data_IF_428430180173
#
_entry.id   IF_428430180173
#
_cell.length_a   1.000
_cell.length_b   1.000
_cell.length_c   1.000
_cell.angle_alpha   90.00
_cell.angle_beta   90.00
_cell.angle_gamma   90.00
#
_symmetry.space_group_name_H-M   'P 1'
#
loop_
_entity.id
_entity.type
_entity.pdbx_description
1 polymer ?
#
# COMPACT_ATOMS: atom_id res chain seq x y z
N UNK A 1 15.21 21.92 -27.16
CA UNK A 1 14.09 21.23 -27.29
C UNK A 1 13.78 19.71 -26.51
N UNK A 2 14.70 19.04 -27.73
CA UNK A 2 15.04 17.98 -27.39
C UNK A 2 15.42 17.25 -25.75
N UNK A 3 16.45 18.31 -25.51
CA UNK A 3 17.13 18.15 -24.29
C UNK A 3 16.54 18.18 -22.92
N UNK A 4 14.92 19.16 -22.94
CA UNK A 4 14.11 19.12 -21.91
C UNK A 4 13.60 18.22 -21.72
N UNK A 5 12.94 17.65 -22.89
CA UNK A 5 12.58 16.16 -23.18
C UNK A 5 12.99 14.77 -22.51
N UNK A 6 14.24 14.95 -22.74
CA UNK A 6 15.07 13.54 -22.29
C UNK A 6 15.04 13.82 -20.92
N UNK A 7 14.96 15.25 -20.36
CA UNK A 7 15.28 15.47 -18.64
C UNK A 7 14.56 15.00 -18.03
N UNK A 8 12.85 15.14 -18.38
CA UNK A 8 11.79 15.29 -18.31
C UNK A 8 11.67 13.37 -17.54
N UNK A 9 11.93 13.09 -19.23
CA UNK A 9 11.85 11.94 -18.94
C UNK A 9 12.77 10.78 -18.29
N UNK A 10 13.87 11.58 -18.07
CA UNK A 10 14.96 10.51 -17.16
C UNK A 10 14.52 10.73 -15.61
N UNK A 11 13.84 12.30 -15.64
CA UNK A 11 13.67 12.17 -13.89
C UNK A 11 12.62 11.51 -13.67
N UNK A 12 11.22 11.10 -14.84
CA UNK A 12 10.69 10.01 -14.08
C UNK A 12 11.26 9.15 -14.13
N UNK A 13 11.51 7.93 -14.73
CA UNK A 13 12.04 6.85 -14.70
C UNK A 13 13.25 6.57 -13.67
N UNK A 14 13.89 7.95 -13.16
CA UNK A 14 14.91 7.84 -11.81
C UNK A 14 14.08 7.44 -10.97
N UNK A 15 12.94 8.81 -10.64
CA UNK A 15 12.49 8.31 -9.35
C UNK A 15 11.63 6.95 -9.30
N UNK A 16 11.30 6.53 -10.68
CA UNK A 16 10.49 5.14 -10.42
C UNK A 16 11.13 4.57 -9.85
N UNK A 17 12.63 4.27 -10.66
CA UNK A 17 13.16 2.97 -9.95
C UNK A 17 13.83 2.91 -8.79
N UNK A 18 14.03 4.32 -8.00
CA UNK A 18 14.81 4.34 -6.66
C UNK A 18 13.29 4.29 -5.60
N UNK A 19 11.99 4.07 -6.43
CA UNK A 19 10.90 3.81 -5.36
C UNK A 19 10.65 2.58 -5.46
N UNK A 20 10.79 1.88 -6.61
CA UNK A 20 10.68 0.27 -6.51
C UNK A 20 11.82 -0.65 -6.35
N UNK A 21 12.69 0.43 -6.44
CA UNK A 21 13.89 -0.63 -5.95
C UNK A 21 14.40 -1.13 -7.12
N UNK A 22 15.67 -1.93 -6.93
CA UNK A 22 16.57 -2.84 -8.03
C UNK A 22 15.84 -3.80 -8.49
N UNK A 23 15.31 -5.19 -7.72
CA UNK A 23 14.47 -6.04 -7.93
C UNK A 23 13.07 -5.76 -9.31
N UNK A 24 13.00 -4.78 -8.69
CA UNK A 24 11.20 -4.54 -9.58
C UNK A 24 11.87 -3.92 -10.50
N UNK A 25 12.95 -2.99 -10.66
CA UNK A 25 13.58 -2.62 -12.31
C UNK A 25 13.71 -3.91 -12.50
N UNK A 26 14.99 -5.12 -12.47
CA UNK A 26 15.43 -6.36 -13.19
C UNK A 26 13.96 -6.95 -13.51
N UNK A 27 13.21 -7.14 -12.95
CA UNK A 27 11.81 -7.86 -13.32
C UNK A 27 11.12 -6.88 -14.58
N UNK A 28 11.39 -5.52 -14.79
CA UNK A 28 11.29 -4.63 -15.82
C UNK A 28 10.06 -4.16 -16.73
N UNK A 29 9.09 -4.66 -15.76
CA UNK A 29 7.95 -4.07 -16.56
C UNK A 29 7.10 -3.25 -16.05
N UNK A 30 7.48 -2.25 -15.21
CA UNK A 30 6.84 -1.17 -15.24
C UNK A 30 5.60 -1.07 -14.85
N UNK A 31 4.31 -1.38 -15.58
CA UNK A 31 2.72 -1.16 -15.49
C UNK A 31 2.74 -2.09 -14.48
N UNK A 32 3.64 -3.60 -15.06
CA UNK A 32 2.52 -5.06 -14.01
C UNK A 32 3.60 -5.58 -13.02
N UNK A 33 3.62 -4.50 -11.94
CA UNK A 33 4.62 -5.16 -11.02
C UNK A 33 3.73 -5.58 -9.78
N UNK A 34 3.43 -6.38 -9.56
CA UNK A 34 2.58 -6.97 -8.53
C UNK A 34 3.64 -6.68 -7.03
N UNK A 35 4.38 -7.26 -7.05
CA UNK A 35 5.73 -6.68 -6.18
C UNK A 35 5.74 -5.80 -5.77
N UNK A 36 5.69 -4.82 -6.92
CA UNK A 36 5.77 -3.12 -6.60
C UNK A 36 4.67 -2.74 -5.67
N UNK A 37 3.81 -3.02 -6.40
CA UNK A 37 2.17 -2.81 -5.51
C UNK A 37 2.27 -3.25 -4.33
N UNK A 38 2.54 -4.52 -3.87
CA UNK A 38 2.52 -4.95 -2.59
C UNK A 38 3.35 -4.30 -1.74
N UNK A 39 4.18 -3.77 -2.18
CA UNK A 39 5.60 -3.14 -1.50
C UNK A 39 4.84 -1.74 -1.40
N UNK A 40 4.44 -1.18 -1.87
CA UNK A 40 3.80 0.23 -1.78
C UNK A 40 2.84 0.38 -1.27
N UNK A 41 1.77 -0.97 -1.32
CA UNK A 41 0.88 -0.94 -0.22
C UNK A 41 0.98 -1.01 1.47
N UNK A 42 2.19 -1.82 1.75
CA UNK A 42 2.76 -2.28 2.83
C UNK A 42 3.44 -0.69 3.50
N UNK A 43 4.08 0.24 2.72
CA UNK A 43 4.15 1.21 3.04
C UNK A 43 4.15 2.28 3.32
N UNK A 44 2.69 2.19 2.58
CA UNK A 44 1.63 3.35 2.94
C UNK A 44 0.81 2.74 4.26
N UNK A 45 1.03 1.71 3.97
CA UNK A 45 0.10 0.97 5.76
C UNK A 45 0.90 1.54 7.17
N UNK A 46 2.43 1.30 6.90
CA UNK A 46 3.41 1.58 8.02
C UNK A 46 2.90 2.96 8.51
N UNK A 47 2.72 3.88 7.51
CA UNK A 47 2.01 5.28 7.89
C UNK A 47 0.71 5.88 8.75
N UNK A 48 0.63 4.28 8.80
CA UNK A 48 -1.07 5.04 8.78
C UNK A 48 -1.66 4.43 10.49
N UNK A 49 -1.97 5.21 11.08
CA UNK A 49 -2.57 4.41 12.79
C UNK A 49 -3.35 3.75 13.00
N UNK A 50 -3.27 3.41 13.87
CA UNK A 50 -4.56 2.07 14.13
C UNK A 50 -5.91 3.15 13.86
N UNK A 51 -6.72 1.41 13.67
CA UNK A 51 -8.34 2.29 12.90
C UNK A 51 -8.70 3.52 14.30
N UNK A 52 -8.98 2.63 15.38
CA UNK A 52 -9.70 3.43 16.35
C UNK A 52 -8.93 4.67 16.40
N UNK A 53 -7.53 4.87 16.47
CA UNK A 53 -6.81 6.39 16.66
C UNK A 53 -7.40 7.45 15.38
N UNK A 54 -7.49 6.82 14.62
CA UNK A 54 -7.72 6.93 13.01
C UNK A 54 -9.25 7.73 13.11
N UNK A 55 -9.96 7.01 13.33
CA UNK A 55 -11.50 7.65 13.76
C UNK A 55 -12.10 8.46 15.06
N UNK A 56 -10.84 8.27 15.90
CA UNK A 56 -11.14 8.94 17.01
C UNK A 56 -10.47 10.68 16.91
N UNK A 57 -9.48 10.63 15.32
CA UNK A 57 -8.95 11.96 15.41
C UNK A 57 -9.69 12.93 15.02
N UNK A 58 -9.41 14.06 15.27
CA UNK A 58 -10.61 15.34 15.34
C UNK A 58 -9.84 16.05 14.09
N UNK A 59 -8.53 15.92 13.82
CA UNK A 59 -7.52 16.78 12.94
C UNK A 59 -7.90 16.86 11.31
N UNK A 60 -7.47 17.59 10.77
CA UNK A 60 -7.18 17.37 9.36
C UNK A 60 -6.68 16.24 8.95
N UNK A 61 -5.75 15.76 9.66
CA UNK A 61 -4.88 15.26 9.00
C UNK A 61 -5.41 13.38 9.06
N UNK A 62 -6.93 13.59 9.74
CA UNK A 62 -7.13 12.15 9.98
C UNK A 62 -7.95 11.90 8.09
N UNK A 63 -7.99 12.94 7.33
CA UNK A 63 -8.63 12.91 5.94
C UNK A 63 -7.16 11.78 5.11
N UNK A 64 -6.08 12.52 4.82
CA UNK A 64 -5.56 11.98 5.03
C UNK A 64 -4.63 10.57 4.96
N UNK A 65 -5.02 10.52 6.96
CA UNK A 65 -4.70 8.69 7.02
C UNK A 65 -5.80 8.01 6.17
N UNK A 66 -7.11 8.51 6.17
CA UNK A 66 -8.15 7.75 5.04
C UNK A 66 -7.44 7.05 3.88
N UNK A 67 -7.30 8.30 3.50
CA UNK A 67 -6.88 8.36 2.06
C UNK A 67 -5.62 7.44 1.66
N UNK A 68 -4.61 7.49 2.55
CA UNK A 68 -3.54 6.44 2.48
C UNK A 68 -4.13 5.29 2.84
N UNK A 69 -4.60 5.04 3.18
CA UNK A 69 -5.75 3.84 4.03
C UNK A 69 -5.89 2.86 3.21
N UNK A 70 -7.05 3.73 2.01
CA UNK A 70 -7.42 3.52 0.74
C UNK A 70 -6.70 3.00 -0.35
N UNK A 71 -5.41 3.86 -0.34
CA UNK A 71 -4.75 3.99 -1.19
C UNK A 71 -3.92 3.13 -1.10
N UNK A 72 -3.25 2.03 0.02
CA UNK A 72 -2.81 1.04 0.09
C UNK A 72 -3.34 0.23 0.05
N UNK A 73 -4.71 -0.37 0.90
CA UNK A 73 -5.92 -1.58 -0.02
C UNK A 73 -5.85 -1.72 -1.67
N UNK A 74 -5.70 -0.20 -2.42
CA UNK A 74 -5.82 -0.80 -3.86
C UNK A 74 -4.82 -0.92 -4.20
N UNK A 75 -3.74 -0.56 -3.85
CA UNK A 75 -2.20 -1.65 -4.25
C UNK A 75 -1.98 -3.10 -4.18
N UNK A 76 -2.61 -2.97 -2.71
CA UNK A 76 -2.88 -4.83 -2.58
C UNK A 76 -3.91 -5.55 -2.94
N UNK A 77 -4.94 -4.86 -3.61
CA UNK A 77 -5.74 -5.37 -4.55
C UNK A 77 -5.32 -5.51 -5.94
N UNK A 78 -4.28 -4.83 -6.48
CA UNK A 78 -3.62 -4.73 -7.29
C UNK A 78 -2.88 -5.80 -7.70
N UNK A 79 -1.98 -5.54 -6.34
CA UNK A 79 -0.83 -6.75 -6.32
C UNK A 79 -1.57 -8.45 -6.43
N UNK A 80 -2.46 -8.57 -5.77
CA UNK A 80 -3.29 -9.62 -5.76
C UNK A 80 -3.75 -10.34 -7.02
N UNK A 81 -4.24 -9.28 -8.20
CA UNK A 81 -4.83 -9.52 -9.11
C UNK A 81 -3.23 -10.41 -10.12
N UNK A 82 -2.40 -9.17 -10.16
CA UNK A 82 -1.48 -9.52 -10.66
C UNK A 82 -0.60 -11.06 -10.42
N UNK A 83 -0.74 -11.30 -9.08
CA UNK A 83 -0.06 -12.40 -8.81
C UNK A 83 -0.44 -13.07 -7.66
N UNK A 84 -1.13 -14.31 -7.21
CA UNK A 84 -2.05 -15.18 -6.63
C UNK A 84 -1.03 -15.08 -5.24
N UNK A 85 0.13 -14.75 -5.39
CA UNK A 85 1.31 -14.99 -3.92
C UNK A 85 0.92 -13.60 -3.16
N UNK A 86 0.19 -12.42 -3.64
CA UNK A 86 -0.37 -11.84 -2.76
C UNK A 86 -2.11 -11.58 -2.15
N UNK A 87 -2.40 -12.69 -2.78
CA UNK A 87 -3.91 -13.21 -2.41
C UNK A 87 -4.31 -12.89 -1.02
N UNK A 88 -3.40 -13.37 -0.16
CA UNK A 88 -3.60 -13.26 1.33
C UNK A 88 -3.59 -11.40 1.96
N UNK A 89 -2.71 -11.06 1.45
CA UNK A 89 -2.17 -9.23 1.89
C UNK A 89 -3.59 -8.76 0.89
N UNK A 90 -3.98 -9.02 -0.28
CA UNK A 90 -5.65 -8.31 -1.18
C UNK A 90 -6.24 -8.84 -0.08
N UNK A 91 -6.50 -9.86 0.49
CA UNK A 91 -7.65 -10.45 1.30
C UNK A 91 -7.85 -9.28 2.57
N UNK A 92 -6.53 -9.60 3.35
CA UNK A 92 -6.13 -8.93 4.75
C UNK A 92 -6.58 -7.29 4.68
N UNK A 93 -6.12 -6.79 3.33
CA UNK A 93 -6.29 -5.52 3.65
C UNK A 93 -7.62 -5.14 3.15
N UNK A 94 -8.25 -6.13 2.50
CA UNK A 94 -10.22 -6.03 2.31
C UNK A 94 -11.03 -6.12 3.52
N UNK A 95 -10.61 -6.96 4.50
CA UNK A 95 -11.03 -7.47 5.68
C UNK A 95 -10.67 -5.56 6.48
N UNK A 96 -9.68 -4.85 6.48
CA UNK A 96 -9.46 -3.97 6.76
C UNK A 96 -10.51 -2.77 6.39
N UNK A 97 -10.61 -2.74 5.19
CA UNK A 97 -11.35 -2.00 4.69
C UNK A 97 -12.85 -1.98 5.24
N UNK A 98 -13.34 -3.42 5.24
CA UNK A 98 -14.95 -3.90 4.94
C UNK A 98 -14.84 -2.94 6.92
N UNK A 99 -14.03 -3.03 7.72
CA UNK A 99 -14.32 -2.44 9.18
C UNK A 99 -14.24 -1.00 8.95
N UNK A 100 -13.75 -0.59 7.99
CA UNK A 100 -13.43 1.33 8.40
C UNK A 100 -15.12 1.79 7.52
N UNK A 101 -15.68 0.81 6.75
CA UNK A 101 -17.07 0.89 5.99
C UNK A 101 -18.02 1.07 6.82
N UNK A 102 -18.08 -0.08 7.80
CA UNK A 102 -18.90 -0.02 8.56
C UNK A 102 -18.59 0.48 10.39
N UNK A 103 -17.93 0.82 10.24
CA UNK A 103 -16.82 1.63 12.01
C UNK A 103 -16.82 0.49 12.61
N UNK A 104 -16.62 -0.59 12.06
CA UNK A 104 -16.48 -1.39 13.14
C UNK A 104 -14.71 -1.58 13.31
N UNK A 105 -14.38 -0.10 14.20
CA UNK A 105 -12.50 -0.48 14.44
C UNK A 105 -11.92 -0.40 15.52
N UNK A 106 -12.87 -1.01 16.73
CA UNK A 106 -12.46 -1.14 17.93
C UNK A 106 -12.50 -2.98 18.22
N UNK A 107 -11.93 -3.11 19.18
CA UNK A 107 -12.07 -4.78 19.85
C UNK A 107 -11.07 -5.62 19.46
N UNK A 108 -11.12 -6.66 19.79
CA UNK A 108 -10.28 -7.68 19.28
C UNK A 108 -10.05 -8.15 17.72
N UNK A 109 -11.27 -8.24 17.32
CA UNK A 109 -11.66 -8.56 15.52
C UNK A 109 -10.71 -7.47 14.99
N UNK A 110 -10.96 -6.27 15.24
CA UNK A 110 -10.48 -5.03 14.26
C UNK A 110 -8.62 -5.22 14.48
N UNK A 111 -8.14 -4.76 15.59
CA UNK A 111 -7.17 -5.16 15.99
C UNK A 111 -6.33 -6.64 15.46
N UNK A 112 -7.28 -7.88 15.09
CA UNK A 112 -6.52 -9.03 14.39
C UNK A 112 -6.49 -8.59 13.33
N UNK A 113 -7.54 -7.96 12.63
CA UNK A 113 -7.68 -7.15 11.32
C UNK A 113 -5.92 -6.75 10.79
N UNK A 114 -6.00 -5.68 11.50
CA UNK A 114 -4.68 -4.55 11.15
C UNK A 114 -3.22 -5.67 12.20
N UNK A 115 -3.35 -6.44 12.62
CA UNK A 115 -1.94 -7.28 13.11
C UNK A 115 -1.90 -7.96 11.35
N UNK A 116 -2.55 -8.85 10.94
CA UNK A 116 -2.70 -9.41 10.09
C UNK A 116 -1.95 -8.89 8.82
N UNK A 117 -2.44 -7.57 8.61
CA UNK A 117 -2.03 -6.91 7.52
C UNK A 117 -0.51 -6.72 7.83
N UNK A 118 0.09 -6.18 9.28
CA UNK A 118 1.27 -5.85 10.00
C UNK A 118 1.86 -7.06 9.44
N UNK A 119 1.61 -8.50 10.32
CA UNK A 119 2.56 -9.62 10.05
C UNK A 119 2.65 -10.11 8.26
N UNK A 120 1.61 -9.91 7.40
CA UNK A 120 2.06 -10.25 6.06
C UNK A 120 3.01 -9.35 5.56
N UNK A 121 3.10 -7.59 5.52
CA UNK A 121 3.51 -6.71 5.55
C UNK A 121 5.30 -7.18 5.75
N UNK A 122 5.20 -7.46 7.13
CA UNK A 122 6.79 -8.38 7.57
C UNK A 122 7.38 -9.15 6.54
N UNK A 123 6.23 -10.31 6.48
CA UNK A 123 6.50 -11.43 5.62
C UNK A 123 7.52 -10.59 4.49
N UNK A 124 6.59 -9.86 3.43
CA UNK A 124 7.51 -8.81 2.33
C UNK A 124 8.38 -8.56 2.60
N UNK A 125 8.73 -7.85 3.37
CA UNK A 125 10.42 -7.17 4.01
C UNK A 125 11.82 -8.35 4.44
N UNK A 126 11.28 -9.48 4.55
CA UNK A 126 12.21 -10.26 4.65
C UNK A 126 12.79 -11.18 3.84
#
# INVERSE_FOLDING_TARGET
>A
MAAAAVAAGAGIGVGWLLWAGPDSAASGTGVDNAAADAAGACQAWKRVPSLDTMFSDESDARIAHFDRAAGAATLAQSAARLDSRYEALGKAFQDVSMRMRTFDVKGAEAEAAEKKVATLCAGLDS
#
